data_IF_082204407001
#
_entry.id   IF_082204407001
#
_cell.length_a   1.000
_cell.length_b   1.000
_cell.length_c   1.000
_cell.angle_alpha   90.00
_cell.angle_beta   90.00
_cell.angle_gamma   90.00
#
_symmetry.space_group_name_H-M   'P 1'
#
loop_
_entity.id
_entity.type
_entity.pdbx_description
1 polymer ?
#
# COMPACT_ATOMS: atom_id res chain seq x y z
N UNK A 1 -22.84 -12.17 -16.78
CA UNK A 1 -22.97 -11.47 -15.71
C UNK A 1 -21.46 -10.64 -15.19
N UNK A 2 -21.54 -9.44 -15.14
CA UNK A 2 -20.87 -8.75 -14.42
C UNK A 2 -19.89 -9.43 -13.25
N UNK A 3 -18.47 -9.24 -13.40
CA UNK A 3 -17.47 -10.14 -12.55
C UNK A 3 -17.68 -9.54 -11.03
N UNK A 4 -18.13 -8.15 -10.59
CA UNK A 4 -18.39 -7.47 -9.54
C UNK A 4 -20.21 -7.85 -8.98
N UNK A 5 -20.84 -8.04 -10.16
CA UNK A 5 -22.23 -8.51 -9.78
C UNK A 5 -22.17 -10.13 -9.60
N UNK A 6 -21.36 -10.95 -10.11
CA UNK A 6 -21.14 -12.21 -9.82
C UNK A 6 -20.53 -12.98 -8.45
N UNK A 7 -19.87 -11.85 -8.09
CA UNK A 7 -19.28 -11.55 -7.02
C UNK A 7 -20.22 -11.75 -5.52
N UNK A 8 -20.94 -10.34 -5.76
CA UNK A 8 -22.14 -10.26 -4.58
C UNK A 8 -23.24 -11.18 -4.70
N UNK A 9 -23.92 -11.72 -5.80
CA UNK A 9 -24.75 -12.83 -5.91
C UNK A 9 -24.57 -13.78 -5.27
N UNK A 10 -22.86 -14.83 -4.90
CA UNK A 10 -22.47 -15.41 -4.69
C UNK A 10 -22.04 -15.29 -3.05
N UNK A 11 -22.23 -14.48 -2.91
CA UNK A 11 -21.78 -13.94 -1.47
C UNK A 11 -19.92 -14.37 -0.95
N UNK A 12 -19.63 -14.15 -1.97
CA UNK A 12 -18.55 -14.53 -2.02
C UNK A 12 -17.54 -13.27 -0.94
N UNK A 13 -16.29 -13.84 -0.25
CA UNK A 13 -15.46 -12.84 0.58
C UNK A 13 -15.16 -11.34 -0.29
N UNK A 14 -15.10 -10.70 0.26
CA UNK A 14 -14.46 -9.53 -0.95
C UNK A 14 -13.71 -8.52 0.08
N UNK A 15 -12.65 -7.67 -0.25
CA UNK A 15 -11.34 -6.77 0.94
C UNK A 15 -11.52 -5.79 -0.21
N UNK A 16 -11.74 -4.63 0.63
CA UNK A 16 -10.42 -3.08 -0.57
C UNK A 16 -8.97 -3.15 0.00
N UNK A 17 -8.86 -3.32 -1.35
CA UNK A 17 -7.00 -3.49 -1.80
C UNK A 17 -6.50 -2.35 -0.43
N UNK A 18 -6.46 -1.45 0.52
CA UNK A 18 -5.94 -0.58 1.41
C UNK A 18 -6.17 -1.62 3.11
N UNK A 19 -7.37 -2.15 2.81
CA UNK A 19 -7.43 -3.03 4.34
C UNK A 19 -6.59 -4.07 3.95
N UNK A 20 -6.98 -4.78 2.85
CA UNK A 20 -5.96 -6.33 2.95
C UNK A 20 -4.60 -5.94 2.85
N UNK A 21 -3.66 -4.60 2.18
CA UNK A 21 -2.43 -4.46 2.11
C UNK A 21 -2.47 -3.77 3.70
N UNK A 22 -3.15 -3.43 4.60
CA UNK A 22 -2.67 -3.22 6.42
C UNK A 22 -3.01 -4.66 6.64
N UNK A 23 -3.62 -5.52 6.48
CA UNK A 23 -3.98 -6.50 7.50
C UNK A 23 -2.93 -7.69 7.32
N UNK A 24 -2.23 -7.55 5.68
CA UNK A 24 -1.43 -9.26 5.31
C UNK A 24 -0.41 -8.46 5.37
N UNK A 25 0.16 -6.85 5.24
CA UNK A 25 1.79 -6.50 5.14
C UNK A 25 1.92 -5.28 6.00
N UNK A 26 1.23 -4.51 6.32
CA UNK A 26 1.52 -2.78 6.76
C UNK A 26 1.66 -2.98 8.34
N UNK A 27 0.31 -4.05 8.97
CA UNK A 27 0.37 -4.18 10.46
C UNK A 27 2.08 -4.86 11.11
N UNK A 28 2.88 -5.87 10.33
CA UNK A 28 4.06 -6.49 10.69
C UNK A 28 5.49 -5.42 10.67
N UNK A 29 5.28 -4.31 9.77
CA UNK A 29 6.02 -3.39 9.39
C UNK A 29 6.20 -1.96 10.20
N UNK A 30 7.52 -0.97 10.39
CA UNK A 30 6.84 0.13 10.71
C UNK A 30 6.96 0.80 9.41
N UNK A 31 5.83 1.21 9.38
CA UNK A 31 4.99 2.00 7.74
C UNK A 31 5.72 3.58 8.12
N UNK A 32 5.93 4.18 7.25
CA UNK A 32 6.53 5.69 6.90
C UNK A 32 5.29 6.34 5.72
N UNK A 33 4.00 7.07 6.33
CA UNK A 33 2.98 7.50 5.14
C UNK A 33 3.64 8.72 4.98
N UNK A 34 3.21 9.04 3.49
CA UNK A 34 3.51 9.96 3.19
C UNK A 34 2.36 10.70 2.53
N UNK A 35 1.70 12.10 3.32
CA UNK A 35 0.67 12.74 2.71
C UNK A 35 0.90 14.10 2.64
N UNK A 36 -0.26 14.38 1.21
CA UNK A 36 -0.03 16.01 0.93
C UNK A 36 -0.98 16.06 -0.56
N UNK A 37 -0.65 17.19 -0.65
CA UNK A 37 -1.67 17.42 -2.24
C UNK A 37 -0.82 17.83 -3.20
N UNK A 38 0.73 17.99 -2.80
CA UNK A 38 1.76 18.01 -3.78
C UNK A 38 3.32 17.08 -3.19
N UNK A 39 3.65 16.93 -4.25
CA UNK A 39 5.64 16.37 -3.70
C UNK A 39 5.37 14.68 -3.05
N UNK A 40 3.87 14.54 -3.44
CA UNK A 40 3.84 12.56 -2.25
C UNK A 40 4.98 12.03 -2.99
N UNK A 41 4.86 11.34 -4.26
CA UNK A 41 5.50 10.46 -5.29
C UNK A 41 7.00 10.60 -4.90
N UNK A 42 7.41 12.50 -5.34
CA UNK A 42 8.77 12.54 -4.88
C UNK A 42 9.69 12.44 -3.48
N UNK A 43 8.30 13.23 -2.40
CA UNK A 43 8.98 12.80 -1.32
C UNK A 43 9.61 11.18 -0.72
N UNK A 44 8.42 10.17 -1.50
CA UNK A 44 8.65 8.89 -0.70
C UNK A 44 9.56 8.62 -1.55
N UNK A 45 9.73 8.64 -2.33
CA UNK A 45 10.88 8.51 -3.34
C UNK A 45 12.43 8.48 -2.96
N UNK A 46 12.50 9.87 -2.24
CA UNK A 46 13.22 10.32 -1.72
C UNK A 46 14.27 9.76 -0.11
N UNK A 47 12.49 9.49 0.44
CA UNK A 47 12.73 8.66 1.72
C UNK A 47 13.26 7.21 1.24
N UNK A 48 12.38 6.25 0.71
CA UNK A 48 13.04 5.20 0.47
C UNK A 48 14.60 4.99 0.03
N UNK A 49 14.89 6.11 -1.27
CA UNK A 49 16.12 6.35 -0.81
C UNK A 49 17.10 6.41 -0.22
N UNK A 50 16.92 7.03 0.46
CA UNK A 50 17.93 7.59 2.14
C UNK A 50 17.87 6.49 3.09
N UNK A 51 16.24 5.68 3.21
CA UNK A 51 16.36 4.29 3.93
C UNK A 51 17.58 3.34 3.40
N UNK A 52 17.83 3.20 2.44
CA UNK A 52 17.58 2.23 0.88
C UNK A 52 19.68 2.20 1.39
N UNK A 53 20.23 3.72 0.75
CA UNK A 53 21.65 4.44 1.23
C UNK A 53 21.91 4.14 2.77
N UNK A 54 20.99 4.36 3.84
CA UNK A 54 22.02 3.63 5.01
C UNK A 54 21.96 2.26 5.57
N UNK A 55 21.33 1.59 4.58
CA UNK A 55 21.63 -0.22 4.39
C UNK A 55 20.38 -0.58 5.14
N UNK A 56 19.75 0.18 5.31
CA UNK A 56 17.69 -0.47 5.45
C UNK A 56 17.08 -1.35 5.09
N UNK A 57 17.34 -1.65 3.33
CA UNK A 57 16.60 -2.29 2.64
C UNK A 57 14.88 -2.01 3.02
N UNK A 58 14.88 -1.15 3.20
CA UNK A 58 13.15 -0.60 3.18
C UNK A 58 12.07 -1.73 2.02
N UNK A 59 10.67 -2.08 2.40
CA UNK A 59 9.78 -2.09 1.08
C UNK A 59 9.00 -0.83 0.63
N UNK A 60 8.77 -0.64 -0.21
CA UNK A 60 7.90 0.32 -0.32
C UNK A 60 6.77 -0.01 -1.52
N UNK A 61 5.76 1.23 -1.39
CA UNK A 61 4.49 1.36 -2.29
C UNK A 61 4.14 2.26 -3.04
N UNK A 62 4.57 2.82 -3.51
CA UNK A 62 4.86 4.28 -4.42
C UNK A 62 4.17 4.56 -5.81
N UNK A 63 3.70 5.35 -6.03
CA UNK A 63 2.69 5.86 -7.18
C UNK A 63 2.50 7.36 -7.13
#
# INVERSE_FOLDING_TARGET
MDVVEAILNRGLPYISGPQWLSENVLHHHWVLGVAGTHGKTTTASMLAWALEYAGLAPGFLIG
#
